data_IF_564610323684
#
_entry.id   IF_564610323684
#
_cell.length_a   1.000
_cell.length_b   1.000
_cell.length_c   1.000
_cell.angle_alpha   90.00
_cell.angle_beta   90.00
_cell.angle_gamma   90.00
#
_symmetry.space_group_name_H-M   'P 1'
#
loop_
_entity.id
_entity.type
_entity.pdbx_description
1 polymer ?
#
# COMPACT_ATOMS: atom_id res chain seq x y z
N UNK A 1 -18.82 3.39 25.79
CA UNK A 1 -18.26 4.79 25.89
C UNK A 1 -18.06 5.12 24.82
N UNK A 2 -18.82 5.89 23.75
CA UNK A 2 -18.84 6.56 23.06
C UNK A 2 -17.51 7.93 23.21
N UNK A 3 -16.63 7.76 23.55
CA UNK A 3 -15.70 9.10 23.75
C UNK A 3 -15.87 9.30 21.70
N UNK A 4 -16.44 10.16 21.42
CA UNK A 4 -15.47 11.01 20.13
C UNK A 4 -14.15 11.33 19.90
N UNK A 5 -13.71 10.36 18.86
CA UNK A 5 -12.14 10.42 18.44
C UNK A 5 -12.04 12.17 18.13
N UNK A 6 -11.54 13.07 18.95
CA UNK A 6 -11.68 14.80 18.36
C UNK A 6 -10.79 14.89 16.74
N UNK A 7 -11.59 15.44 15.87
CA UNK A 7 -10.44 15.85 14.41
C UNK A 7 -9.24 16.20 15.01
N UNK A 8 -8.58 15.40 13.67
CA UNK A 8 -6.68 15.56 14.05
C UNK A 8 -6.28 15.94 12.98
N UNK A 9 -4.98 16.53 12.65
CA UNK A 9 -4.49 17.35 11.26
C UNK A 9 -3.61 16.11 11.36
N UNK A 10 -3.53 15.69 9.93
CA UNK A 10 -2.94 14.47 9.71
C UNK A 10 -2.29 14.81 8.21
N UNK A 11 -0.72 14.63 8.39
CA UNK A 11 0.22 14.48 6.96
C UNK A 11 0.07 13.13 6.65
N UNK A 12 -0.12 12.58 5.82
CA UNK A 12 -0.09 11.59 4.93
C UNK A 12 1.08 11.73 4.08
N UNK A 13 2.46 10.92 4.23
CA UNK A 13 3.37 11.13 3.27
C UNK A 13 4.15 9.88 3.07
N UNK A 14 4.03 10.09 2.11
CA UNK A 14 4.90 9.32 0.78
C UNK A 14 5.40 9.30 -0.38
N UNK A 15 6.58 8.64 -0.98
CA UNK A 15 6.96 9.10 -2.58
C UNK A 15 6.38 8.40 -3.40
N UNK A 16 4.89 7.79 -3.18
CA UNK A 16 4.27 6.61 -4.24
C UNK A 16 2.86 7.37 -3.93
N UNK A 17 1.94 8.57 -4.70
CA UNK A 17 1.11 8.66 -4.87
C UNK A 17 1.07 9.06 -6.48
N UNK A 18 -0.04 9.47 -6.30
CA UNK A 18 -0.57 10.38 -7.93
C UNK A 18 0.28 11.67 -8.46
N UNK A 19 0.76 11.25 -10.21
CA UNK A 19 -0.36 10.82 -10.86
C UNK A 19 -0.16 8.82 -10.90
N UNK A 20 1.00 8.57 -10.56
CA UNK A 20 1.02 6.94 -10.58
C UNK A 20 -0.04 6.11 -9.75
N UNK A 21 -0.33 5.01 -10.56
CA UNK A 21 -1.30 4.12 -9.58
C UNK A 21 -0.65 2.62 -9.48
N UNK A 22 -1.15 2.68 -8.18
CA UNK A 22 -0.36 1.26 -7.56
C UNK A 22 -1.32 1.21 -6.35
N UNK A 23 -1.03 0.35 -5.47
CA UNK A 23 -1.54 -0.35 -3.83
C UNK A 23 -1.61 0.42 -3.00
N UNK A 24 -0.41 1.07 -2.98
CA UNK A 24 0.28 2.38 -1.97
C UNK A 24 -0.82 3.48 -2.11
N UNK A 25 -0.59 3.94 -3.04
CA UNK A 25 -0.76 5.39 -4.11
C UNK A 25 -2.85 5.44 -4.02
N UNK A 26 -3.04 3.93 -4.39
CA UNK A 26 -4.74 3.47 -4.30
C UNK A 26 -4.85 3.46 -2.95
N UNK A 27 -4.20 3.09 -1.42
CA UNK A 27 -4.43 3.10 -0.66
C UNK A 27 -4.51 4.48 0.40
N UNK A 28 -3.46 5.25 -0.11
CA UNK A 28 -3.01 6.66 0.50
C UNK A 28 -4.23 7.53 0.53
N UNK A 29 -4.85 7.61 -1.32
CA UNK A 29 -5.90 8.44 -1.56
C UNK A 29 -7.26 7.84 -1.30
N UNK A 30 -7.67 6.45 -0.94
CA UNK A 30 -8.82 6.59 -0.55
C UNK A 30 -9.00 6.60 0.78
N UNK A 31 -7.88 5.95 1.57
CA UNK A 31 -8.01 6.50 3.39
C UNK A 31 -7.89 7.43 3.28
N UNK A 32 -7.07 8.90 2.62
CA UNK A 32 -7.51 9.98 2.76
C UNK A 32 -8.73 10.99 2.65
N UNK A 33 -9.46 10.61 1.61
CA UNK A 33 -10.90 10.52 1.53
C UNK A 33 -11.99 10.12 2.76
N UNK A 34 -11.63 8.84 3.14
CA UNK A 34 -12.58 8.78 4.64
C UNK A 34 -12.05 9.28 5.54
N UNK A 35 -10.33 9.87 6.12
CA UNK A 35 -10.38 10.35 7.11
C UNK A 35 -11.16 11.94 7.04
N UNK A 36 -11.54 12.68 5.70
CA UNK A 36 -11.70 13.55 5.53
C UNK A 36 -13.37 13.44 5.81
N UNK A 37 -14.07 12.45 5.97
CA UNK A 37 -15.14 12.56 5.84
C UNK A 37 -15.29 11.93 7.56
N UNK A 38 -14.80 11.61 8.17
CA UNK A 38 -14.77 11.16 9.96
C UNK A 38 -14.44 12.95 10.22
N UNK A 39 -14.21 13.85 9.81
CA UNK A 39 -14.51 14.95 10.02
C UNK A 39 -12.50 15.51 10.05
N UNK A 40 -11.75 14.81 9.81
CA UNK A 40 -10.17 15.26 10.39
C UNK A 40 -9.66 16.08 9.01
N UNK A 41 -8.53 16.84 8.99
CA UNK A 41 -8.38 17.30 8.45
C UNK A 41 -6.75 16.57 7.95
N UNK A 42 -7.04 16.35 6.57
CA UNK A 42 -5.60 15.55 6.02
C UNK A 42 -5.39 16.67 5.22
N UNK A 43 -3.64 16.28 4.56
CA UNK A 43 -3.01 16.93 3.57
C UNK A 43 -1.96 15.51 3.07
N UNK A 44 -1.50 14.94 1.79
CA UNK A 44 -0.90 14.68 1.82
C UNK A 44 0.41 15.34 0.96
N UNK A 45 1.68 14.12 1.43
CA UNK A 45 3.22 15.03 0.96
C UNK A 45 3.74 13.97 0.07
N UNK A 46 3.96 14.26 -0.70
CA UNK A 46 5.05 13.58 -1.88
C UNK A 46 5.86 14.49 -3.01
N UNK A 47 6.93 14.11 -3.63
CA UNK A 47 7.63 14.61 -4.52
C UNK A 47 6.92 14.72 -5.89
N UNK A 48 7.50 15.66 -6.57
CA UNK A 48 7.07 16.11 -7.65
C UNK A 48 7.24 15.51 -8.81
N UNK A 49 5.83 15.60 -9.60
CA UNK A 49 6.34 14.41 -10.59
C UNK A 49 6.12 14.93 -12.13
N UNK A 50 6.99 15.29 -12.90
CA UNK A 50 7.01 16.29 -13.79
C UNK A 50 6.33 17.65 -13.61
N UNK A 51 5.38 17.56 -14.14
CA UNK A 51 4.62 19.01 -13.85
C UNK A 51 3.99 19.18 -12.60
N UNK A 52 3.84 18.21 -11.84
CA UNK A 52 3.12 18.95 -11.37
C UNK A 52 3.82 18.76 -9.82
N UNK A 53 4.38 20.18 -9.34
CA UNK A 53 4.86 20.77 -8.27
C UNK A 53 3.61 21.86 -7.70
N UNK A 54 4.18 21.81 -6.46
CA UNK A 54 3.58 22.87 -5.51
C UNK A 54 2.63 22.06 -5.10
N UNK A 55 1.23 22.93 -4.74
CA UNK A 55 -0.04 22.53 -4.15
C UNK A 55 -1.01 22.28 -5.20
N UNK A 56 -1.49 21.53 -4.93
CA UNK A 56 -2.91 20.92 -5.94
C UNK A 56 -4.02 20.42 -4.77
N UNK A 57 -4.80 20.42 -5.40
CA UNK A 57 -6.30 19.71 -4.73
C UNK A 57 -6.68 18.95 -5.49
N UNK A 58 -6.82 17.61 -4.68
CA UNK A 58 -7.93 16.25 -5.67
C UNK A 58 -9.67 16.27 -5.08
N UNK A 59 -10.05 15.40 -5.13
CA UNK A 59 -11.26 15.51 -4.89
C UNK A 59 -11.72 15.77 -3.20
N UNK A 60 -12.79 15.79 -2.90
CA UNK A 60 -13.42 16.09 -1.35
C UNK A 60 -12.66 17.20 -0.94
N UNK A 61 -11.58 18.24 -1.37
CA UNK A 61 -10.88 18.98 -1.25
C UNK A 61 -9.59 18.57 -0.11
N UNK A 62 -9.04 17.08 -0.79
CA UNK A 62 -7.82 17.08 -0.08
C UNK A 62 -6.86 17.79 -1.09
N UNK A 63 -5.99 17.86 0.30
CA UNK A 63 -4.57 19.06 -0.02
C UNK A 63 -3.32 18.30 -0.41
N UNK A 64 -2.87 18.63 -1.62
CA UNK A 64 -1.57 17.27 -1.88
C UNK A 64 -0.65 18.57 -2.07
N UNK A 65 1.04 18.48 -1.11
CA UNK A 65 1.85 18.89 -1.25
C UNK A 65 2.94 18.09 -2.40
N UNK A 66 3.28 18.26 -3.48
CA UNK A 66 4.96 18.27 -4.50
C UNK A 66 5.64 18.54 -4.38
N UNK A 67 6.58 18.12 -3.29
CA UNK A 67 7.80 18.48 -2.82
C UNK A 67 9.03 18.10 -4.01
N UNK A 68 9.99 19.46 -4.24
CA UNK A 68 10.89 19.06 -5.23
C UNK A 68 12.08 18.43 -4.47
N UNK A 69 12.00 17.28 -4.61
CA UNK A 69 12.96 16.45 -4.42
C UNK A 69 12.90 15.51 -5.46
N UNK A 70 14.24 14.47 -5.73
CA UNK A 70 15.07 14.22 -6.58
C UNK A 70 14.47 12.70 -6.55
N UNK A 71 14.08 12.28 -7.45
CA UNK A 71 13.54 10.78 -7.76
C UNK A 71 15.05 10.09 -7.58
N UNK A 72 15.09 8.98 -6.97
CA UNK A 72 16.46 8.05 -7.65
C UNK A 72 16.57 6.84 -7.96
N UNK A 73 15.49 5.94 -7.62
CA UNK A 73 15.30 4.77 -8.08
C UNK A 73 13.51 4.55 -7.98
N UNK A 74 12.88 3.72 -8.95
CA UNK A 74 11.82 3.63 -9.32
C UNK A 74 10.87 4.13 -8.52
N UNK A 75 10.83 5.37 -8.54
CA UNK A 75 9.95 6.88 -7.46
C UNK A 75 9.97 7.05 -6.20
N UNK A 76 10.94 6.01 -5.36
CA UNK A 76 11.36 6.54 -4.50
C UNK A 76 12.85 7.51 -4.25
N UNK A 77 12.39 9.05 -3.31
CA UNK A 77 13.34 9.73 -3.71
C UNK A 77 14.79 9.42 -3.32
N UNK A 78 16.09 10.48 -3.24
CA UNK A 78 16.94 9.86 -2.63
C UNK A 78 16.87 11.09 -1.24
N UNK A 79 17.05 9.82 -0.02
CA UNK A 79 17.28 10.23 0.97
C UNK A 79 18.10 11.51 1.25
N UNK A 80 17.83 12.78 0.95
CA UNK A 80 18.57 14.46 1.37
C UNK A 80 19.04 14.40 2.97
N UNK A 81 18.18 13.87 3.90
CA UNK A 81 18.25 13.73 5.41
C UNK A 81 18.78 15.11 5.87
N UNK A 82 19.30 16.15 5.61
CA UNK A 82 19.06 17.47 5.80
C UNK A 82 18.15 18.35 4.61
N UNK A 83 18.46 18.38 3.20
CA UNK A 83 17.60 18.70 2.56
C UNK A 83 15.83 19.26 2.58
N UNK A 84 15.41 18.05 3.46
CA UNK A 84 13.94 17.68 3.40
C UNK A 84 13.33 18.51 4.68
N UNK A 85 14.29 18.91 5.81
CA UNK A 85 13.58 19.53 6.71
C UNK A 85 13.02 20.76 6.96
N UNK A 86 14.06 21.64 6.08
CA UNK A 86 12.91 23.37 5.91
C UNK A 86 11.79 22.98 5.46
N UNK A 87 11.58 21.84 4.35
CA UNK A 87 10.10 21.70 3.49
C UNK A 87 9.05 20.95 4.70
N UNK A 88 9.50 19.98 5.30
CA UNK A 88 8.66 19.59 5.97
C UNK A 88 8.29 20.18 7.32
N UNK A 89 9.17 21.09 7.55
CA UNK A 89 8.53 21.60 8.74
C UNK A 89 7.85 22.48 8.49
N UNK A 90 8.24 23.73 7.07
CA UNK A 90 7.46 24.67 6.98
C UNK A 90 6.20 23.67 6.42
N UNK A 91 5.88 22.83 5.64
CA UNK A 91 4.24 22.21 5.91
C UNK A 91 3.51 22.06 6.86
N UNK A 92 4.46 21.17 7.97
CA UNK A 92 4.08 20.90 9.17
C UNK A 92 3.26 21.80 9.84
N UNK A 93 4.30 22.59 10.34
CA UNK A 93 4.11 24.27 11.14
C UNK A 93 2.87 24.86 10.23
N UNK A 94 2.70 24.83 9.08
CA UNK A 94 1.32 25.88 8.38
C UNK A 94 0.36 24.80 8.22
N UNK A 95 0.28 23.36 8.57
CA UNK A 95 -1.20 22.73 8.13
C UNK A 95 -1.14 22.19 9.92
N UNK A 96 -0.60 22.91 10.75
CA UNK A 96 -0.89 22.53 12.04
C UNK A 96 -1.01 21.26 12.20
N UNK A 97 0.00 20.07 11.76
CA UNK A 97 0.30 18.80 11.84
C UNK A 97 0.41 18.46 13.63
N UNK A 98 -0.33 17.45 13.45
CA UNK A 98 -0.64 16.44 14.99
C UNK A 98 0.02 15.18 14.77
N UNK A 99 -0.16 14.67 13.64
CA UNK A 99 -0.26 13.51 12.86
C UNK A 99 0.99 13.11 11.87
N UNK A 100 1.90 12.35 11.70
CA UNK A 100 2.57 12.29 10.45
C UNK A 100 2.11 10.59 10.16
N UNK A 101 1.66 10.09 9.30
CA UNK A 101 1.45 8.87 9.01
C UNK A 101 2.35 8.43 7.85
N UNK A 102 3.34 7.84 7.87
CA UNK A 102 3.79 7.45 6.52
C UNK A 102 3.67 6.08 6.05
N UNK A 103 4.06 6.27 4.52
CA UNK A 103 3.77 4.60 4.26
C UNK A 103 4.82 4.40 3.43
N UNK A 104 5.12 2.99 2.92
CA UNK A 104 5.26 2.10 2.63
C UNK A 104 7.19 2.56 2.50
N UNK A 105 8.09 0.98 3.57
CA UNK A 105 8.83 0.89 3.75
C UNK A 105 10.60 1.42 2.95
N UNK A 106 9.67 1.47 1.44
CA UNK A 106 10.65 1.67 0.52
C UNK A 106 10.69 3.47 -0.14
N UNK A 107 9.69 4.07 0.43
CA UNK A 107 9.65 5.78 0.79
C UNK A 107 10.24 6.63 1.75
N UNK A 108 11.42 6.67 1.16
CA UNK A 108 12.88 8.03 2.01
C UNK A 108 12.01 8.88 2.45
N UNK A 109 11.10 9.41 1.68
CA UNK A 109 10.72 10.51 2.19
C UNK A 109 9.54 10.60 3.66
N UNK A 110 8.90 9.07 3.18
CA UNK A 110 8.23 8.90 4.57
C UNK A 110 9.17 8.85 6.08
N UNK A 111 10.06 7.99 5.85
CA UNK A 111 11.24 7.89 7.11
C UNK A 111 11.24 9.07 7.55
N UNK A 112 12.17 9.70 6.53
CA UNK A 112 12.13 11.27 6.48
C UNK A 112 11.35 12.62 7.28
N UNK A 113 10.23 12.26 7.24
CA UNK A 113 9.18 12.56 7.50
C UNK A 113 9.00 12.47 9.28
N UNK A 114 8.72 11.00 9.22
CA UNK A 114 8.82 10.44 10.57
C UNK A 114 9.87 10.72 11.40
N UNK A 115 11.07 10.89 11.53
CA UNK A 115 12.04 11.30 11.90
C UNK A 115 11.81 12.77 12.61
N UNK A 116 11.99 13.14 11.65
CA UNK A 116 11.53 14.99 11.70
C UNK A 116 10.30 15.19 12.51
N UNK A 117 9.52 14.90 12.34
CA UNK A 117 8.18 15.05 13.09
C UNK A 117 8.35 14.56 14.14
N UNK A 118 8.67 13.36 14.90
CA UNK A 118 9.46 12.71 15.80
C UNK A 118 10.35 13.90 17.01
N UNK A 119 11.32 14.25 15.83
CA UNK A 119 11.97 15.35 16.79
C UNK A 119 11.07 16.58 16.98
N UNK A 120 10.51 16.86 16.13
CA UNK A 120 9.50 18.48 16.61
C UNK A 120 8.74 17.59 17.65
N UNK A 121 8.37 16.41 17.66
CA UNK A 121 7.59 16.24 18.83
C UNK A 121 5.93 16.05 18.60
N UNK A 122 5.46 15.88 16.96
CA UNK A 122 4.27 15.44 16.50
C UNK A 122 4.36 13.94 17.21
N UNK A 123 2.99 13.08 16.85
CA UNK A 123 2.70 11.72 16.89
C UNK A 123 3.25 11.25 15.45
N UNK A 124 3.74 10.39 15.86
CA UNK A 124 4.23 9.28 14.31
C UNK A 124 3.41 8.33 14.07
N UNK A 125 2.75 7.68 13.24
CA UNK A 125 2.32 6.26 12.81
C UNK A 125 3.24 5.90 11.35
N UNK A 126 3.41 4.76 11.10
CA UNK A 126 3.85 4.01 10.19
C UNK A 126 2.68 2.76 9.34
N UNK A 127 2.64 2.78 8.34
CA UNK A 127 1.96 1.45 7.51
C UNK A 127 3.25 0.93 6.40
N UNK A 128 2.98 -0.20 7.02
CA UNK A 128 4.43 -1.09 5.69
C UNK A 128 2.90 -1.85 4.71
N UNK A 129 3.51 -2.02 3.54
CA UNK A 129 2.77 -2.64 2.93
C UNK A 129 3.23 -3.47 1.76
N UNK A 130 4.74 -4.05 2.82
CA UNK A 130 5.69 -4.48 1.97
C UNK A 130 5.95 -5.94 3.10
N UNK A 131 6.15 -7.27 2.46
CA UNK A 131 6.60 -8.47 2.93
C UNK A 131 8.20 -8.36 1.92
N UNK A 132 9.33 -9.11 2.73
CA UNK A 132 10.37 -9.40 2.57
C UNK A 132 10.83 -10.63 2.76
N UNK A 133 11.63 -11.23 1.71
CA UNK A 133 12.48 -12.47 2.48
C UNK A 133 13.27 -12.36 2.77
N UNK A 134 14.14 -13.42 3.77
CA UNK A 134 14.89 -13.24 4.23
C UNK A 134 16.21 -13.49 4.21
N UNK A 135 16.57 -13.95 2.55
CA UNK A 135 17.79 -14.30 2.01
C UNK A 135 18.37 -13.44 1.05
N UNK A 136 17.84 -12.25 0.95
CA UNK A 136 17.80 -11.33 -0.04
C UNK A 136 18.93 -10.14 0.47
N UNK A 137 20.03 -10.04 -0.51
CA UNK A 137 20.99 -8.91 0.73
C UNK A 137 20.66 -7.45 0.41
N UNK A 138 19.53 -7.34 -0.24
CA UNK A 138 19.13 -6.26 -0.35
C UNK A 138 18.24 -6.01 0.54
N UNK A 139 17.46 -6.73 1.15
CA UNK A 139 16.43 -7.11 1.98
C UNK A 139 17.35 -6.95 3.43
N UNK A 140 17.97 -7.30 3.66
CA UNK A 140 19.08 -7.61 4.79
C UNK A 140 19.66 -5.92 5.06
N UNK A 141 20.14 -5.62 4.30
CA UNK A 141 20.47 -3.79 4.11
C UNK A 141 18.98 -3.00 4.48
N UNK A 142 18.20 -3.35 3.70
CA UNK A 142 16.73 -2.62 4.06
C UNK A 142 16.36 -2.78 5.10
N UNK A 143 16.37 -3.80 5.53
CA UNK A 143 15.90 -4.48 7.26
C UNK A 143 16.74 -3.88 8.36
N UNK A 144 18.16 -3.68 8.03
CA UNK A 144 19.27 -3.39 9.32
C UNK A 144 19.01 -1.78 9.27
N UNK A 145 18.83 -1.37 8.08
CA UNK A 145 18.89 0.17 7.73
C UNK A 145 17.87 0.96 7.73
N UNK A 146 16.86 0.57 7.61
CA UNK A 146 15.72 1.30 7.62
C UNK A 146 14.46 0.66 8.57
N UNK A 147 14.48 -0.39 8.53
CA UNK A 147 13.08 -0.53 9.34
C UNK A 147 13.83 -0.69 10.59
N UNK A 148 14.79 -1.74 11.08
CA UNK A 148 15.28 -1.40 12.89
C UNK A 148 15.42 -0.22 13.13
N UNK A 149 16.00 0.95 12.68
CA UNK A 149 16.09 2.32 13.10
C UNK A 149 15.34 3.24 12.23
N UNK A 150 14.58 3.13 11.60
CA UNK A 150 13.73 4.45 11.30
C UNK A 150 12.33 4.26 12.05
N UNK A 151 11.78 2.91 12.74
CA UNK A 151 10.92 2.68 12.72
C UNK A 151 10.82 2.71 14.47
N UNK A 152 12.43 2.32 15.35
CA UNK A 152 11.88 2.18 16.77
C UNK A 152 11.51 3.73 17.41
N UNK A 153 11.88 4.65 16.74
CA UNK A 153 10.88 5.85 17.29
C UNK A 153 9.71 6.37 17.00
N UNK A 154 8.79 5.17 16.49
CA UNK A 154 7.49 5.43 15.64
C UNK A 154 6.47 5.63 16.81
N UNK A 155 5.50 5.79 17.12
CA UNK A 155 4.93 5.87 18.31
C UNK A 155 3.72 4.73 17.68
N UNK A 156 2.79 3.86 16.54
CA UNK A 156 2.25 3.17 16.16
C UNK A 156 2.92 2.91 14.78
N UNK A 157 2.79 1.43 14.31
CA UNK A 157 2.78 0.68 12.76
C UNK A 157 1.64 -0.39 12.68
N UNK A 158 1.09 0.30 11.81
CA UNK A 158 0.26 -0.58 10.82
C UNK A 158 0.86 -1.48 9.91
N UNK A 159 0.57 -2.89 10.08
CA UNK A 159 0.47 -4.18 9.10
C UNK A 159 -0.89 -4.67 8.34
N UNK A 160 -0.24 -4.69 6.97
CA UNK A 160 -2.04 -4.89 6.21
C UNK A 160 -2.06 -6.96 5.92
N UNK A 161 -1.25 -7.36 6.85
CA UNK A 161 -1.69 -8.74 7.33
C UNK A 161 -1.12 -9.05 8.19
N UNK A 162 -1.87 -9.97 8.67
CA UNK A 162 -0.37 -11.21 10.34
C UNK A 162 0.91 -11.39 10.06
N UNK A 163 0.62 -11.80 8.65
CA UNK A 163 2.40 -12.12 7.78
C UNK A 163 3.26 -11.29 8.04
N UNK A 164 2.51 -10.07 7.79
CA UNK A 164 3.71 -8.85 7.44
C UNK A 164 3.30 -8.39 8.93
N UNK A 165 3.07 -8.36 9.85
CA UNK A 165 3.11 -8.00 11.14
C UNK A 165 4.41 -8.52 12.03
N UNK A 166 4.18 -10.26 12.23
CA UNK A 166 5.07 -10.96 12.36
C UNK A 166 6.66 -10.55 11.35
N UNK A 167 6.50 -10.29 10.31
CA UNK A 167 7.73 -9.90 9.46
C UNK A 167 8.23 -8.93 9.87
N UNK A 168 7.35 -7.43 10.12
CA UNK A 168 7.94 -6.70 10.47
C UNK A 168 8.41 -6.37 12.01
N UNK A 169 7.56 -6.96 12.63
CA UNK A 169 7.89 -7.08 14.76
C UNK A 169 9.49 -7.68 14.40
N UNK A 170 9.95 -8.87 13.57
CA UNK A 170 10.99 -9.66 13.81
C UNK A 170 11.73 -8.72 13.24
N UNK A 171 12.18 -8.07 11.96
CA UNK A 171 13.04 -7.34 11.34
C UNK A 171 13.53 -6.17 11.85
N UNK A 172 12.31 -5.28 12.45
CA UNK A 172 12.65 -4.09 13.02
C UNK A 172 12.97 -4.22 14.20
N UNK A 173 13.17 -5.57 14.91
CA UNK A 173 13.21 -5.30 16.24
C UNK A 173 12.41 -4.91 17.23
N UNK A 174 11.04 -4.36 16.86
CA UNK A 174 10.00 -4.37 17.13
C UNK A 174 9.34 -4.39 18.56
N UNK A 175 8.47 -3.77 19.56
CA UNK A 175 7.31 -4.04 20.38
C UNK A 175 6.15 -4.59 19.49
N UNK A 176 6.02 -5.94 19.96
CA UNK A 176 4.46 -6.35 18.90
C UNK A 176 3.19 -5.19 19.69
N UNK A 177 3.38 -5.02 20.65
CA UNK A 177 2.07 -4.26 21.25
C UNK A 177 2.18 -2.84 20.23
N UNK A 178 3.05 -2.35 19.69
CA UNK A 178 2.95 -0.75 19.09
C UNK A 178 2.21 -1.00 17.03
N UNK A 179 2.56 -2.72 17.02
CA UNK A 179 2.23 -2.98 15.89
C UNK A 179 0.61 -3.66 16.06
N UNK A 180 -0.22 -2.80 14.92
CA UNK A 180 -1.70 -3.48 14.44
C UNK A 180 -1.55 -3.88 13.24
N UNK A 181 -2.52 -5.03 13.10
CA UNK A 181 -3.01 -5.25 11.43
C UNK A 181 -4.45 -4.75 11.28
N UNK A 182 -4.10 -4.02 9.88
CA UNK A 182 -5.22 -3.09 9.23
C UNK A 182 -5.38 -3.75 7.94
N UNK A 183 -5.87 -5.09 7.17
CA UNK A 183 -6.22 -4.74 6.10
C UNK A 183 -6.38 -3.86 5.02
N UNK A 184 -5.43 -4.11 3.67
CA UNK A 184 -5.91 -3.29 2.62
C UNK A 184 -8.14 -3.13 2.60
N UNK A 185 -8.03 -2.30 1.88
CA UNK A 185 -9.68 -2.17 1.26
C UNK A 185 -9.98 -2.00 -0.56
N UNK A 186 -10.87 -2.43 -1.31
CA UNK A 186 -10.78 -1.82 -2.58
C UNK A 186 -12.42 -1.03 -2.57
N UNK A 187 -12.37 -0.55 -3.59
CA UNK A 187 -13.22 0.38 -3.89
C UNK A 187 -14.61 -0.46 -4.74
N UNK A 188 -15.42 -1.43 -3.67
CA UNK A 188 -15.78 -2.41 -4.26
C UNK A 188 -16.71 -1.87 -4.94
N UNK A 189 -17.58 -0.53 -5.23
CA UNK A 189 -18.52 0.02 -6.32
C UNK A 189 -17.69 -0.21 -8.21
N UNK A 190 -16.46 -0.46 -7.59
CA UNK A 190 -15.75 -0.09 -9.04
C UNK A 190 -15.75 -1.54 -9.15
N UNK A 191 -15.57 -2.74 -8.58
CA UNK A 191 -15.52 -4.06 -8.87
C UNK A 191 -16.43 -5.17 -8.85
N UNK A 192 -17.48 -4.79 -9.26
CA UNK A 192 -18.86 -5.59 -9.44
C UNK A 192 -18.85 -6.59 -10.52
N UNK A 193 -19.79 -7.47 -10.41
CA UNK A 193 -19.28 -8.72 -11.22
C UNK A 193 -20.56 -8.12 -12.61
N UNK A 194 -19.93 -8.78 -13.58
CA UNK A 194 -21.20 -9.06 -15.06
C UNK A 194 -21.85 -10.49 -14.53
N UNK A 195 -22.84 -10.62 -14.35
CA UNK A 195 -23.55 -12.04 -14.10
C UNK A 195 -23.63 -12.93 -16.00
N UNK A 196 -23.71 -11.96 -17.11
CA UNK A 196 -24.12 -12.40 -18.19
C UNK A 196 -22.84 -12.78 -18.83
N UNK A 197 -21.66 -12.54 -18.63
CA UNK A 197 -20.41 -12.30 -18.54
C UNK A 197 -19.89 -13.95 -17.62
N UNK A 198 -20.17 -13.70 -17.02
CA UNK A 198 -19.71 -14.91 -15.71
C UNK A 198 -20.51 -16.66 -16.74
N UNK A 199 -21.37 -16.63 -17.28
CA UNK A 199 -21.91 -17.92 -17.73
C UNK A 199 -21.82 -17.79 -18.93
N UNK A 200 -20.75 -17.39 -19.64
CA UNK A 200 -20.33 -17.64 -21.07
C UNK A 200 -19.24 -18.69 -21.27
N UNK A 201 -19.32 -19.32 -22.40
CA UNK A 201 -18.00 -20.65 -22.50
C UNK A 201 -17.69 -19.77 -23.64
N UNK A 202 -16.04 -20.23 -23.39
CA UNK A 202 -15.18 -21.30 -22.97
C UNK A 202 -15.24 -20.45 -21.82
N UNK A 203 -14.51 -21.09 -20.80
CA UNK A 203 -13.62 -20.89 -19.03
C UNK A 203 -12.57 -20.26 -19.46
N UNK A 204 -12.41 -18.85 -18.98
CA UNK A 204 -11.41 -18.19 -19.38
C UNK A 204 -11.13 -17.74 -17.67
N UNK A 205 -9.25 -17.52 -17.75
CA UNK A 205 -8.98 -17.62 -16.62
C UNK A 205 -8.09 -16.32 -16.83
N UNK A 206 -7.66 -15.39 -15.51
CA UNK A 206 -7.64 -14.30 -15.50
C UNK A 206 -6.28 -14.06 -14.96
N UNK A 207 -5.07 -13.37 -15.45
CA UNK A 207 -3.92 -13.44 -14.63
C UNK A 207 -3.52 -11.75 -15.02
N UNK A 208 -3.97 -11.15 -13.71
CA UNK A 208 -3.37 -9.28 -13.78
C UNK A 208 -1.99 -9.44 -12.82
N UNK A 209 -1.20 -8.73 -13.25
CA UNK A 209 0.03 -8.60 -12.45
C UNK A 209 1.38 -7.96 -13.47
N UNK A 210 1.99 -7.35 -12.23
CA UNK A 210 3.49 -6.86 -13.19
C UNK A 210 3.71 -8.25 -13.73
N UNK A 211 4.68 -8.17 -14.65
CA UNK A 211 5.08 -9.39 -15.35
C UNK A 211 6.71 -9.63 -14.45
N UNK A 212 6.89 -9.72 -13.18
CA UNK A 212 8.14 -9.90 -13.02
C UNK A 212 8.37 -11.36 -12.20
N UNK A 213 9.38 -11.77 -12.13
CA UNK A 213 10.13 -13.16 -11.10
C UNK A 213 9.25 -13.37 -9.59
N UNK A 214 9.05 -12.17 -8.93
CA UNK A 214 8.37 -12.37 -7.41
C UNK A 214 7.08 -12.21 -7.86
N UNK A 215 6.17 -12.09 -9.10
CA UNK A 215 4.86 -12.25 -9.53
C UNK A 215 4.42 -13.95 -9.88
N UNK A 216 5.85 -14.53 -10.19
CA UNK A 216 5.67 -15.71 -10.65
C UNK A 216 5.26 -15.79 -11.81
N UNK A 217 5.66 -15.31 -13.04
CA UNK A 217 5.58 -14.90 -14.82
C UNK A 217 6.26 -16.36 -14.53
N UNK A 218 7.30 -16.42 -14.46
CA UNK A 218 8.08 -17.82 -14.43
C UNK A 218 6.82 -19.18 -14.45
N UNK A 219 6.52 -19.24 -13.20
CA UNK A 219 5.18 -20.42 -13.35
C UNK A 219 3.88 -20.11 -14.30
N UNK A 220 3.84 -19.13 -14.60
CA UNK A 220 2.71 -18.68 -15.89
C UNK A 220 3.13 -19.54 -17.02
N UNK A 221 4.49 -19.43 -16.98
CA UNK A 221 5.28 -19.95 -18.23
C UNK A 221 4.69 -21.52 -18.34
N UNK A 222 5.06 -22.29 -17.49
CA UNK A 222 5.18 -23.84 -16.70
C UNK A 222 3.67 -23.84 -16.80
N UNK A 223 2.69 -23.62 -16.25
CA UNK A 223 0.89 -23.58 -16.25
C UNK A 223 -0.06 -23.84 -17.15
N UNK A 224 0.47 -22.51 -18.32
CA UNK A 224 -0.46 -22.22 -18.89
C UNK A 224 -0.49 -23.70 -20.12
N UNK A 225 0.27 -23.95 -20.56
CA UNK A 225 0.32 -25.02 -21.36
C UNK A 225 0.47 -26.73 -21.06
N UNK A 226 0.92 -26.56 -19.62
CA UNK A 226 -0.08 -27.56 -19.57
C UNK A 226 -1.90 -27.67 -19.39
N UNK A 227 -1.99 -27.10 -18.79
CA UNK A 227 -3.47 -26.65 -18.66
C UNK A 227 -3.98 -26.82 -19.96
N UNK A 228 -3.41 -25.91 -20.87
CA UNK A 228 -3.82 -25.80 -22.08
C UNK A 228 -4.13 -27.47 -23.07
N UNK A 229 -3.14 -28.05 -22.51
CA UNK A 229 -2.82 -29.55 -23.30
C UNK A 229 -3.86 -30.63 -22.28
N UNK A 230 -4.23 -29.94 -21.48
CA UNK A 230 -5.57 -31.18 -20.78
C UNK A 230 -7.08 -30.94 -20.87
N UNK A 231 -7.16 -29.67 -21.44
CA UNK A 231 -8.47 -28.77 -21.15
C UNK A 231 -8.36 -28.06 -22.80
N UNK A 232 -8.76 -28.74 -23.63
CA UNK A 232 -9.00 -27.97 -25.24
C UNK A 232 -9.27 -26.66 -25.10
N UNK A 233 -10.92 -26.20 -24.42
CA UNK A 233 -11.06 -25.44 -24.69
C UNK A 233 -10.85 -24.00 -23.71
N UNK A 234 -10.29 -24.01 -22.84
CA UNK A 234 -9.36 -22.81 -21.82
C UNK A 234 -8.99 -21.38 -22.72
N UNK A 235 -9.21 -20.63 -22.43
CA UNK A 235 -8.75 -19.46 -23.01
C UNK A 235 -8.02 -18.50 -21.36
N UNK A 236 -6.69 -17.98 -21.86
CA UNK A 236 -6.29 -17.29 -20.73
C UNK A 236 -5.91 -15.74 -20.92
N UNK A 237 -6.07 -14.79 -20.48
CA UNK A 237 -6.30 -13.39 -20.19
C UNK A 237 -5.26 -12.85 -19.56
N UNK A 238 -3.94 -12.44 -20.02
CA UNK A 238 -2.94 -11.75 -19.12
C UNK A 238 -2.94 -10.79 -19.53
N UNK A 239 -2.97 -9.63 -18.20
CA UNK A 239 -3.07 -8.09 -18.19
C UNK A 239 -1.78 -7.67 -17.07
N UNK A 240 -0.67 -6.98 -17.60
CA UNK A 240 0.12 -6.58 -16.98
C UNK A 240 1.74 -6.16 -18.59
N UNK A 241 2.73 -5.80 -17.65
CA UNK A 241 3.53 -5.66 -18.49
C UNK A 241 5.22 -6.00 -17.20
N UNK A 242 6.04 -6.35 -18.07
CA UNK A 242 7.76 -6.13 -17.04
C UNK A 242 8.42 -6.96 -17.74
N UNK A 243 9.60 -7.58 -17.15
CA UNK A 243 10.75 -8.02 -18.30
C UNK A 243 10.10 -8.98 -18.66
N UNK A 244 9.47 -9.98 -17.92
CA UNK A 244 9.05 -11.63 -17.73
C UNK A 244 8.39 -11.43 -19.03
N UNK A 245 7.70 -10.54 -19.53
CA UNK A 245 6.97 -10.80 -21.12
C UNK A 245 7.21 -11.12 -21.93
N UNK A 246 8.57 -11.54 -22.31
CA UNK A 246 9.33 -12.11 -23.45
C UNK A 246 9.16 -13.35 -23.55
N UNK A 247 9.40 -14.08 -22.15
CA UNK A 247 9.24 -15.39 -21.82
C UNK A 247 7.75 -16.05 -22.35
N UNK A 248 6.89 -15.19 -21.67
CA UNK A 248 5.52 -15.16 -21.91
C UNK A 248 4.84 -15.52 -23.11
N UNK A 249 5.47 -14.69 -24.28
CA UNK A 249 5.43 -14.88 -25.28
C UNK A 249 6.03 -15.97 -26.35
N UNK A 250 7.38 -15.81 -25.68
CA UNK A 250 8.16 -17.47 -26.19
C UNK A 250 7.14 -18.54 -26.03
N UNK A 251 6.62 -18.86 -25.02
CA UNK A 251 6.05 -19.85 -24.10
C UNK A 251 4.63 -20.15 -25.27
N UNK A 252 4.30 -18.81 -25.55
CA UNK A 252 2.67 -18.69 -26.27
C UNK A 252 3.00 -19.35 -27.73
N UNK A 253 4.35 -19.09 -28.66
CA UNK A 253 4.92 -19.53 -29.78
C UNK A 253 5.28 -20.78 -29.80
N UNK A 254 5.94 -21.06 -28.61
CA UNK A 254 6.02 -22.34 -28.27
C UNK A 254 5.52 -23.69 -28.57
N UNK A 255 3.87 -22.86 -28.24
CA UNK A 255 3.05 -23.86 -28.09
C UNK A 255 2.20 -23.83 -28.69
N UNK A 256 1.94 -22.69 -29.45
CA UNK A 256 1.02 -22.47 -30.55
C UNK A 256 -0.23 -22.12 -29.50
N UNK A 257 -0.20 -21.48 -29.16
CA UNK A 257 -1.41 -21.01 -28.08
C UNK A 257 -1.84 -19.58 -28.41
N UNK A 258 -1.63 -18.70 -29.29
CA UNK A 258 -2.18 -17.33 -30.22
C UNK A 258 -3.83 -17.64 -29.57
N UNK A 259 -4.21 -18.33 -29.93
CA UNK A 259 -5.63 -18.18 -30.20
C UNK A 259 -6.31 -18.24 -28.63
N UNK A 260 -5.67 -18.83 -27.71
CA UNK A 260 -6.11 -19.22 -26.33
C UNK A 260 -5.38 -18.15 -25.11
N UNK A 261 -4.33 -17.86 -25.61
CA UNK A 261 -3.68 -16.93 -24.61
C UNK A 261 -3.76 -15.37 -24.73
N UNK A 262 -4.62 -15.07 -24.53
CA UNK A 262 -4.27 -12.93 -25.20
C UNK A 262 -3.52 -11.76 -24.19
N UNK A 263 -2.49 -11.69 -24.48
CA UNK A 263 -1.61 -10.58 -23.68
C UNK A 263 -2.08 -9.27 -24.40
N UNK A 264 -2.63 -8.45 -22.78
CA UNK A 264 -3.48 -7.24 -23.44
C UNK A 264 -1.99 -6.41 -22.86
N UNK A 265 -1.16 -6.47 -22.34
CA UNK A 265 0.00 -5.69 -22.01
C UNK A 265 -0.09 -4.62 -20.48
N UNK A 266 0.09 -3.56 -20.53
CA UNK A 266 -0.13 -2.82 -19.07
C UNK A 266 -1.38 -2.29 -19.14
N UNK A 267 -2.84 -2.17 -18.14
CA UNK A 267 -3.20 -2.34 -18.21
C UNK A 267 -4.09 -0.72 -17.44
N UNK A 268 -4.59 0.06 -17.86
CA UNK A 268 -5.33 1.20 -17.67
C UNK A 268 -6.17 0.95 -15.85
N UNK A 269 -6.05 1.45 -14.83
CA UNK A 269 -7.03 1.04 -13.61
C UNK A 269 -8.44 0.84 -14.15
N UNK A 270 -9.22 2.15 -14.69
CA UNK A 270 -10.39 1.78 -15.19
C UNK A 270 -11.12 0.61 -16.40
N UNK A 271 -10.02 -0.23 -16.73
CA UNK A 271 -9.76 -1.14 -17.68
C UNK A 271 -9.86 -2.16 -16.39
N UNK A 272 -9.59 -2.18 -15.44
CA UNK A 272 -9.03 -3.94 -14.78
C UNK A 272 -10.43 -4.26 -14.74
N UNK A 273 -11.75 -3.55 -13.84
CA UNK A 273 -13.27 -4.30 -14.01
C UNK A 273 -13.58 -5.11 -15.24
N UNK A 274 -13.57 -4.51 -16.77
CA UNK A 274 -13.86 -5.31 -17.51
C UNK A 274 -13.03 -6.36 -18.36
N UNK A 275 -11.52 -6.25 -17.76
CA UNK A 275 -10.66 -7.40 -18.37
C UNK A 275 -11.22 -8.41 -16.89
N UNK A 276 -11.56 -8.36 -15.68
CA UNK A 276 -11.64 -9.00 -14.79
C UNK A 276 -13.21 -10.10 -15.15
N UNK A 277 -14.05 -9.09 -15.48
CA UNK A 277 -15.50 -9.51 -15.86
C UNK A 277 -15.50 -10.61 -17.29
N UNK A 278 -14.58 -10.59 -17.79
CA UNK A 278 -14.37 -11.57 -19.26
C UNK A 278 -14.10 -13.24 -18.63
N UNK A 279 -13.35 -13.31 -17.52
CA UNK A 279 -13.58 -14.25 -16.64
C UNK A 279 -13.71 -14.66 -15.62
N UNK A 280 -14.11 -15.85 -15.57
CA UNK A 280 -14.51 -16.94 -14.33
C UNK A 280 -13.80 -17.58 -13.03
N UNK A 281 -12.36 -17.37 -13.78
CA UNK A 281 -11.30 -17.88 -12.56
C UNK A 281 -10.13 -16.79 -12.79
N UNK A 282 -9.52 -16.37 -11.90
CA UNK A 282 -8.48 -15.56 -11.19
C UNK A 282 -7.58 -15.87 -10.87
N UNK A 283 -6.39 -16.19 -11.77
CA UNK A 283 -5.03 -17.19 -11.19
C UNK A 283 -3.59 -16.01 -10.56
N UNK A 284 -3.69 -16.30 -9.36
CA UNK A 284 -2.30 -15.45 -8.31
C UNK A 284 -1.27 -16.30 -8.39
N UNK A 285 0.08 -15.92 -9.32
CA UNK A 285 1.23 -17.12 -8.93
C UNK A 285 2.19 -16.35 -8.46
N UNK A 286 2.03 -15.72 -7.50
CA UNK A 286 3.03 -14.84 -6.72
C UNK A 286 3.62 -15.51 -5.77
N UNK A 287 5.69 -15.47 -5.71
CA UNK A 287 6.25 -16.06 -4.94
C UNK A 287 6.15 -15.48 -3.02
N UNK A 288 5.81 -13.97 -3.40
CA UNK A 288 5.82 -13.51 -2.32
C UNK A 288 4.83 -12.73 -2.28
N UNK A 289 3.94 -12.18 -1.33
CA UNK A 289 2.92 -10.95 -0.78
C UNK A 289 2.45 -10.66 0.25
N UNK A 290 2.22 -9.33 0.51
CA UNK A 290 2.21 -8.79 1.83
C UNK A 290 0.10 -9.32 2.23
N UNK A 291 -0.04 -8.85 0.88
CA UNK A 291 -1.50 -8.65 1.05
C UNK A 291 -2.67 -9.30 -0.11
N UNK A 292 -1.70 -8.77 -1.51
CA UNK A 292 -2.82 -8.99 -3.08
C UNK A 292 -3.88 -8.20 -2.77
N UNK A 293 -3.84 -7.41 -3.00
CA UNK A 293 -5.12 -6.54 -3.95
C UNK A 293 -5.87 -6.83 -5.12
N UNK A 294 -5.41 -7.07 -6.03
CA UNK A 294 -6.06 -8.25 -6.85
C UNK A 294 -6.78 -9.31 -6.91
N UNK A 295 -6.47 -10.39 -6.00
CA UNK A 295 -7.10 -11.27 -5.32
C UNK A 295 -8.56 -10.86 -4.97
N UNK A 296 -8.24 -9.18 -4.07
CA UNK A 296 -9.78 -8.92 -3.29
C UNK A 296 -10.39 -8.36 -4.61
N UNK A 297 -9.40 -7.97 -5.70
CA UNK A 297 -10.53 -6.86 -6.81
C UNK A 297 -11.13 -8.10 -7.48
N UNK A 298 -10.84 -9.27 -8.06
CA UNK A 298 -10.65 -10.80 -8.63
C UNK A 298 -12.29 -11.18 -7.92
N UNK A 299 -11.84 -11.29 -6.91
CA UNK A 299 -13.50 -11.94 -5.99
C UNK A 299 -14.24 -11.08 -5.81
N UNK A 300 -14.36 -9.55 -5.71
CA UNK A 300 -15.20 -8.86 -5.66
C UNK A 300 -15.83 -8.65 -7.59
N UNK A 301 -15.27 -8.61 -8.39
CA UNK A 301 -16.01 -9.17 -9.30
C UNK A 301 -16.80 -10.63 -9.43
N UNK A 302 -16.63 -11.44 -8.92
CA UNK A 302 -17.71 -12.38 -9.16
C UNK A 302 -16.23 -13.65 -9.13
N UNK A 303 -15.01 -13.79 -9.73
CA UNK A 303 -14.40 -14.87 -10.04
C UNK A 303 -13.85 -15.80 -8.89
N UNK A 304 -13.92 -17.08 -9.30
CA UNK A 304 -13.23 -17.71 -8.30
C UNK A 304 -11.21 -17.45 -8.27
N UNK A 305 -10.68 -17.53 -7.26
CA UNK A 305 -9.45 -17.53 -6.86
C UNK A 305 -8.38 -18.78 -6.89
N UNK A 306 -7.66 -18.93 -7.76
CA UNK A 306 -6.43 -19.81 -7.71
C UNK A 306 -5.10 -19.48 -7.38
N UNK A 307 -4.60 -19.74 -6.57
CA UNK A 307 -3.52 -19.23 -5.44
C UNK A 307 -2.26 -19.71 -5.19
N UNK A 308 -0.94 -19.26 -5.04
CA UNK A 308 0.06 -19.56 -4.22
C UNK A 308 -0.37 -19.41 -3.13
N UNK A 309 0.01 -20.10 -1.86
CA UNK A 309 -0.32 -20.37 -0.72
C UNK A 309 1.21 -19.52 0.32
N UNK A 310 1.37 -18.00 -0.30
CA UNK A 310 2.31 -17.39 0.39
C UNK A 310 2.45 -16.25 1.17
N UNK A 311 3.17 -15.37 1.87
CA UNK A 311 3.14 -14.76 3.01
C UNK A 311 1.66 -14.16 3.43
N UNK A 312 1.09 -13.03 3.07
CA UNK A 312 -0.47 -12.91 3.60
C UNK A 312 -1.53 -13.37 2.90
N UNK A 313 -1.66 -13.94 1.67
CA UNK A 313 -2.43 -14.55 1.03
C UNK A 313 -3.56 -15.62 1.29
N UNK A 314 -3.09 -16.39 2.59
CA UNK A 314 -4.27 -17.15 2.75
C UNK A 314 -4.85 -16.70 4.09
N UNK A 315 -4.90 -15.36 4.15
CA UNK A 315 -5.60 -14.73 5.61
C UNK A 315 -6.50 -13.10 4.48
N UNK A 316 -6.26 -13.58 3.31
CA UNK A 316 -7.36 -12.82 2.48
C UNK A 316 -8.77 -12.99 2.16
N UNK A 317 -9.19 -14.19 1.93
CA UNK A 317 -10.38 -14.54 1.27
C UNK A 317 -10.33 -15.86 1.90
N UNK A 318 -11.80 -16.30 2.14
CA UNK A 318 -12.14 -17.84 3.39
C UNK A 318 -11.85 -18.58 1.70
N UNK A 319 -10.58 -19.56 2.31
CA UNK A 319 -10.69 -21.24 1.78
C UNK A 319 -11.43 -21.59 0.90
N UNK A 320 -11.36 -22.86 0.07
CA UNK A 320 -12.55 -23.13 -0.80
C UNK A 320 -13.59 -22.68 -1.46
N UNK A 321 -14.19 -21.95 -0.46
CA UNK A 321 -15.45 -21.08 -1.09
C UNK A 321 -15.18 -19.62 -1.90
N UNK A 322 -13.74 -19.60 -1.74
CA UNK A 322 -13.43 -17.90 -2.63
C UNK A 322 -11.90 -18.39 -3.36
N UNK A 323 -11.56 -19.12 -2.47
CA UNK A 323 -10.10 -19.15 -3.21
C UNK A 323 -9.33 -20.36 -2.78
N UNK A 324 -8.62 -21.62 -3.77
CA UNK A 324 -7.72 -22.22 -3.54
C UNK A 324 -6.30 -22.04 -3.61
N UNK A 325 -5.87 -22.64 -2.32
CA UNK A 325 -4.58 -22.24 -2.06
C UNK A 325 -3.53 -23.55 -2.27
N UNK A 326 -2.62 -23.32 -3.13
CA UNK A 326 -1.06 -24.24 -3.14
C UNK A 326 -0.20 -23.99 -2.90
N UNK A 327 0.99 -24.44 -3.27
CA UNK A 327 2.25 -24.42 -2.47
C UNK A 327 2.82 -23.63 -4.31
N UNK A 328 3.74 -22.76 -4.65
CA UNK A 328 4.15 -22.27 -5.35
C UNK A 328 4.88 -23.16 -6.16
N UNK A 329 4.23 -24.44 -6.32
CA UNK A 329 4.78 -25.59 -7.56
C UNK A 329 3.94 -25.63 -8.97
N UNK A 330 4.44 -25.25 -9.96
CA UNK A 330 3.69 -25.61 -11.20
C UNK A 330 2.55 -26.65 -11.65
N UNK A 331 2.92 -28.13 -10.93
CA UNK A 331 1.91 -29.02 -11.13
C UNK A 331 0.76 -28.99 -9.81
N UNK A 332 1.38 -28.82 -9.09
CA UNK A 332 0.24 -28.41 -7.72
C UNK A 332 -1.22 -26.96 -8.52
N UNK A 333 -0.68 -25.72 -9.00
CA UNK A 333 -1.02 -25.08 -9.26
C UNK A 333 -2.17 -25.62 -10.66
N UNK A 334 -1.81 -26.34 -11.28
CA UNK A 334 -1.96 -26.82 -12.48
C UNK A 334 -3.24 -27.91 -12.24
N UNK A 335 -3.21 -28.42 -11.31
CA UNK A 335 -4.19 -29.45 -10.68
C UNK A 335 -5.42 -28.18 -10.12
N UNK A 336 -4.82 -27.68 -8.87
CA UNK A 336 -6.28 -26.73 -8.41
C UNK A 336 -6.63 -25.90 -9.63
N UNK A 337 -6.11 -25.53 -11.06
CA UNK A 337 -6.92 -24.60 -11.72
C UNK A 337 -7.74 -25.79 -12.42
N UNK A 338 -7.08 -26.92 -13.00
CA UNK A 338 -8.60 -28.09 -13.21
C UNK A 338 -9.63 -28.07 -12.71
N UNK A 339 -9.25 -28.28 -11.71
CA UNK A 339 -10.44 -28.50 -10.38
C UNK A 339 -11.45 -27.16 -10.36
N UNK A 340 -10.71 -25.98 -10.64
CA UNK A 340 -11.36 -24.67 -10.25
C UNK A 340 -12.21 -24.91 -11.84
N UNK A 341 -11.81 -25.06 -12.91
CA UNK A 341 -12.48 -25.18 -14.30
C UNK A 341 -13.49 -26.01 -14.17
N UNK A 342 -13.47 -27.60 -13.78
CA UNK A 342 -14.13 -28.81 -13.63
C UNK A 342 -15.75 -28.34 -12.38
N UNK A 343 -15.22 -27.13 -11.74
CA UNK A 343 -16.16 -26.72 -10.48
C UNK A 343 -17.27 -25.97 -11.63
N UNK A 344 -16.27 -24.86 -12.06
CA UNK A 344 -17.26 -24.00 -13.04
C UNK A 344 -18.13 -24.65 -14.22
N UNK A 345 -17.73 -25.44 -14.96
CA UNK A 345 -18.47 -26.27 -15.78
C UNK A 345 -19.51 -27.18 -15.34
N UNK A 346 -19.72 -27.00 -13.97
CA UNK A 346 -20.49 -28.30 -13.36
C UNK A 346 -21.91 -27.13 -12.36
N UNK A 347 -21.18 -25.82 -12.81
CA UNK A 347 -21.92 -24.61 -11.71
C UNK A 347 -21.71 -24.65 -10.25
N UNK A 348 -20.97 -25.30 -10.26
CA UNK A 348 -20.62 -25.51 -8.45
C UNK A 348 -19.86 -23.88 -7.87
N UNK A 349 -19.24 -23.31 -8.58
CA UNK A 349 -18.75 -22.27 -8.03
C UNK A 349 -19.17 -21.07 -7.63
N UNK A 350 -19.57 -20.50 -6.54
CA UNK A 350 -20.26 -19.81 -6.04
C UNK A 350 -20.89 -18.31 -6.96
N UNK A 351 -22.29 -18.12 -6.58
CA UNK A 351 -22.75 -17.07 -7.39
C UNK A 351 -22.06 -15.57 -7.51
N UNK A 352 -22.08 -15.15 -8.45
CA UNK A 352 -20.66 -13.88 -8.28
C UNK A 352 -21.73 -12.71 -7.47
N UNK A 353 -22.82 -12.20 -7.72
CA UNK A 353 -23.08 -11.31 -6.86
C UNK A 353 -23.10 -11.44 -5.08
N UNK A 354 -22.92 -12.82 -4.60
CA UNK A 354 -23.33 -13.28 -3.44
C UNK A 354 -21.80 -13.07 -3.08
N UNK A 355 -20.55 -13.54 -3.81
CA UNK A 355 -19.23 -13.56 -3.86
C UNK A 355 -19.03 -11.73 -3.39
N UNK A 356 -19.23 -10.74 -4.74
CA UNK A 356 -19.24 -9.63 -4.16
C UNK A 356 -20.09 -8.92 -2.88
N UNK A 357 -20.94 -9.55 -3.08
CA UNK A 357 -21.75 -8.87 -1.36
C UNK A 357 -20.83 -9.01 0.00
N UNK A 358 -20.26 -10.38 0.19
CA UNK A 358 -19.31 -10.93 0.89
C UNK A 358 -18.08 -10.05 1.00
N UNK A 359 -17.59 -9.87 0.15
CA UNK A 359 -16.18 -9.47 -0.05
C UNK A 359 -16.50 -8.02 0.34
N UNK A 360 -17.66 -6.89 -0.14
CA UNK A 360 -17.75 -5.49 0.18
C UNK A 360 -18.43 -5.60 1.31
N UNK A 361 -18.20 -6.81 2.23
CA UNK A 361 -18.86 -6.56 4.21
C UNK A 361 -17.21 -6.55 4.47
N UNK A 362 -16.41 -7.73 3.89
CA UNK A 362 -14.65 -7.56 4.53
C UNK A 362 -13.97 -6.85 4.23
N UNK A 363 -14.11 -5.88 3.05
CA UNK A 363 -13.05 -5.13 2.63
C UNK A 363 -13.61 -3.45 2.23
N UNK A 364 -14.00 -3.10 3.00
CA UNK A 364 -14.26 -1.71 2.88
C UNK A 364 -13.44 -0.11 3.58
N UNK A 365 -13.18 0.44 2.92
CA UNK A 365 -12.44 2.00 3.33
C UNK A 365 -12.80 2.61 4.44
N UNK A 366 -14.35 2.50 4.46
CA UNK A 366 -14.53 3.23 6.00
C UNK A 366 -13.66 2.53 7.17
N UNK A 367 -14.40 0.98 7.13
CA UNK A 367 -13.81 0.16 8.23
C UNK A 367 -12.02 0.67 8.47
N UNK A 368 -11.49 0.76 7.40
CA UNK A 368 -10.51 0.54 7.66
C UNK A 368 -10.21 2.80 8.15
N UNK A 369 -10.50 3.46 7.59
CA UNK A 369 -10.15 4.40 7.69
C UNK A 369 -11.11 4.62 10.05
N UNK A 370 -11.68 4.11 10.17
CA UNK A 370 -12.36 3.79 11.62
C UNK A 370 -11.19 3.60 12.29
N UNK A 371 -11.03 2.23 11.91
CA UNK A 371 -9.43 1.29 12.55
C UNK A 371 -8.52 1.94 12.95
N UNK A 372 -7.92 2.74 11.83
CA UNK A 372 -7.07 3.93 11.34
C UNK A 372 -7.01 4.87 12.87
N UNK A 373 -8.40 5.01 13.04
CA UNK A 373 -8.38 6.87 13.60
C UNK A 373 -8.37 5.83 14.82
N UNK A 374 -8.62 4.92 15.46
CA UNK A 374 -8.60 4.26 17.01
C UNK A 374 -6.46 4.31 17.19
N UNK A 375 -5.91 3.69 15.74
CA UNK A 375 -4.43 3.80 16.03
C UNK A 375 -3.85 5.41 16.56
N UNK A 376 -4.65 5.86 15.23
CA UNK A 376 -3.79 7.87 15.92
C UNK A 376 -4.21 8.31 17.18
N UNK A 377 -5.51 8.18 17.73
CA UNK A 377 -6.10 7.85 19.51
C UNK A 377 -5.16 7.29 20.27
N UNK A 378 -4.68 6.14 19.89
CA UNK A 378 -2.97 5.45 20.64
C UNK A 378 -1.95 6.22 20.23
N UNK A 379 -2.04 6.64 19.91
CA UNK A 379 -0.11 7.26 19.02
C UNK A 379 -0.47 8.41 19.83
N UNK A 380 -1.38 9.24 20.00
CA UNK A 380 -1.56 10.52 21.04
C UNK A 380 -2.11 10.75 22.54
N UNK A 381 -2.63 9.53 22.63
CA UNK A 381 -2.50 9.15 24.10
C UNK A 381 -1.23 8.64 24.52
N UNK A 382 -0.41 8.03 23.92
CA UNK A 382 0.65 7.71 24.50
C UNK A 382 2.11 8.96 24.40
N UNK A 383 2.66 8.75 25.69
CA UNK A 383 3.43 9.95 26.09
C UNK A 383 4.67 10.14 24.82
N UNK A 384 4.57 11.96 24.22
CA UNK A 384 5.96 11.65 23.36
C UNK A 384 6.90 11.64 24.03
N UNK A 385 7.90 10.69 23.53
CA UNK A 385 9.35 11.06 24.13
C UNK A 385 10.45 12.21 24.03
N UNK A 386 10.34 12.58 25.17
CA UNK A 386 11.79 13.63 25.23
C UNK A 386 12.73 13.19 23.74
N UNK A 387 13.44 14.01 23.10
CA UNK A 387 14.50 14.04 22.38
C UNK A 387 16.13 13.10 23.13
N UNK A 388 15.93 13.40 24.07
CA UNK A 388 17.70 12.55 24.79
C UNK A 388 16.73 11.23 24.50
N UNK A 389 15.29 10.53 25.11
CA UNK A 389 14.98 9.34 24.78
C UNK A 389 15.30 8.75 23.80
N UNK A 390 14.32 9.70 22.58
CA UNK A 390 15.09 8.99 20.97
C UNK A 390 16.36 8.70 20.93
N UNK A 391 17.14 9.44 20.95
CA UNK A 391 18.51 9.58 20.91
C UNK A 391 18.78 8.33 21.41
N UNK A 392 18.63 7.79 22.31
CA UNK A 392 18.86 6.82 23.72
C UNK A 392 18.72 5.73 22.95
N UNK A 393 17.19 5.22 22.20
CA UNK A 393 17.07 4.30 21.70
C UNK A 393 17.70 4.20 20.73
N UNK A 394 18.12 5.03 19.50
CA UNK A 394 19.18 4.78 18.43
C UNK A 394 20.50 3.86 19.34
N UNK A 395 21.11 4.66 20.22
CA UNK A 395 22.55 4.32 20.94
C UNK A 395 21.86 2.84 20.92
N UNK A 396 20.56 2.30 21.55
CA UNK A 396 20.87 0.64 22.22
C UNK A 396 20.59 -0.20 21.10
N UNK A 397 20.64 0.41 19.54
CA UNK A 397 20.52 -0.45 18.20
C UNK A 397 21.63 -1.24 17.93
N UNK A 398 23.06 -0.48 18.73
CA UNK A 398 24.31 -1.06 18.16
C UNK A 398 24.98 0.26 18.03
N UNK A 399 26.90 -0.06 18.04
CA UNK A 399 27.36 1.12 18.05
C UNK A 399 27.73 1.72 16.75
N UNK A 400 27.46 1.04 15.34
CA UNK A 400 27.52 0.94 14.29
C UNK A 400 26.64 2.12 13.67
N UNK A 401 25.12 1.35 13.39
CA UNK A 401 23.85 2.53 12.41
C UNK A 401 23.53 3.35 13.83
N UNK A 402 23.42 2.89 15.03
CA UNK A 402 23.14 3.43 15.95
C UNK A 402 23.49 5.14 15.75
N UNK A 403 25.07 4.88 16.28
CA UNK A 403 26.13 6.17 16.12
C UNK A 403 25.50 6.84 14.70
N UNK A 404 25.70 6.73 13.46
CA UNK A 404 24.86 7.36 12.27
C UNK A 404 23.69 7.61 12.55
N UNK A 405 22.76 7.25 13.25
CA UNK A 405 21.27 7.96 13.12
C UNK A 405 21.28 8.87 14.39
N UNK A 406 22.07 8.47 15.64
CA UNK A 406 22.15 9.56 16.50
C UNK A 406 23.04 10.99 15.78
N UNK A 407 23.27 10.79 14.99
CA UNK A 407 24.41 11.96 14.37
C UNK A 407 23.70 12.67 13.21
N UNK A 408 22.90 12.10 12.30
CA UNK A 408 21.89 12.34 11.91
C UNK A 408 20.67 13.39 12.52
N UNK A 409 20.35 12.47 13.70
CA UNK A 409 19.50 13.14 14.45
C UNK A 409 19.68 14.79 15.14
N UNK A 410 21.21 14.50 15.44
CA UNK A 410 21.43 16.00 16.00
C UNK A 410 21.55 16.82 15.20
N UNK A 411 22.23 16.35 13.68
CA UNK A 411 22.06 17.81 13.05
C UNK A 411 20.57 17.56 12.30
N UNK A 412 19.76 17.20 12.56
CA UNK A 412 18.17 17.78 12.09
C UNK A 412 17.87 18.28 13.56
N UNK A 413 18.05 18.14 14.63
CA UNK A 413 17.58 19.15 15.43
C UNK A 413 18.34 20.69 15.75
N UNK A 414 19.74 20.46 15.38
CA UNK A 414 20.56 21.39 15.21
C UNK A 414 19.90 22.45 14.04
N UNK A 415 19.40 21.94 13.04
CA UNK A 415 18.75 22.62 11.67
C UNK A 415 17.25 23.12 12.30
N UNK A 416 16.81 21.98 12.52
CA UNK A 416 15.41 23.06 13.64
C UNK A 416 15.77 24.36 13.88
N UNK A 417 16.88 23.55 15.29
CA UNK A 417 16.64 25.08 15.98
C UNK A 417 17.20 25.80 15.51
N UNK A 418 17.99 26.17 14.37
CA UNK A 418 18.51 27.52 13.06
C UNK A 418 16.78 28.12 12.67
N UNK A 419 16.51 27.46 12.44
CA UNK A 419 15.06 27.40 11.29
C UNK A 419 13.92 28.18 12.05
N UNK A 420 14.22 27.47 13.64
CA UNK A 420 13.13 28.64 14.79
C UNK A 420 13.95 29.38 14.98
N UNK A 421 15.05 29.77 14.73
CA UNK A 421 15.56 31.02 15.58
C UNK A 421 15.37 32.16 14.26
N UNK A 422 15.34 31.99 13.10
CA UNK A 422 14.57 32.84 12.17
C UNK A 422 12.89 32.86 11.54
N UNK A 423 12.30 31.54 11.88
CA UNK A 423 10.67 31.23 11.76
C UNK A 423 10.10 30.90 13.12
N UNK A 424 10.04 31.64 13.62
CA UNK A 424 9.70 31.05 14.94
C UNK A 424 8.25 30.46 15.30
N UNK A 425 7.77 29.20 15.70
CA UNK A 425 6.18 28.68 14.95
C UNK A 425 5.67 29.19 16.24
N UNK A 426 5.75 30.23 16.83
CA UNK A 426 4.58 31.03 17.28
C UNK A 426 4.34 32.08 16.11
N UNK A 427 5.00 32.60 15.76
CA UNK A 427 4.74 33.60 14.74
C UNK A 427 4.01 32.93 13.54
N UNK A 428 4.00 31.47 13.20
CA UNK A 428 3.51 31.12 12.42
C UNK A 428 2.06 30.43 13.03
N UNK A 429 1.75 30.38 13.87
CA UNK A 429 0.62 30.02 14.57
C UNK A 429 -0.73 30.89 14.57
N UNK A 430 0.05 32.10 14.86
CA UNK A 430 -1.12 33.81 15.00
C UNK A 430 -1.18 33.74 13.73
N UNK A 431 -0.40 33.76 12.33
CA UNK A 431 -0.27 33.64 11.52
C UNK A 431 -1.42 33.01 10.57
N UNK A 432 -1.56 31.56 10.90
CA UNK A 432 -2.23 30.44 10.48
C UNK A 432 -3.84 30.97 11.25
N UNK A 433 -3.91 31.58 12.13
CA UNK A 433 -4.94 31.98 12.94
C UNK A 433 -5.68 32.75 12.31
N UNK A 434 -5.28 34.01 12.11
CA UNK A 434 -5.69 35.08 11.03
C UNK A 434 -6.28 34.59 10.08
N UNK A 435 -5.54 34.14 9.45
CA UNK A 435 -6.03 33.24 7.78
C UNK A 435 -7.39 32.27 7.71
N UNK A 436 -7.14 31.28 8.76
CA UNK A 436 -8.67 30.47 9.35
C UNK A 436 -9.84 31.57 9.73
N UNK A 437 -9.38 33.17 10.44
CA UNK A 437 -10.51 33.35 10.65
C UNK A 437 -11.05 34.51 9.21
N UNK A 438 -10.03 34.59 8.56
CA UNK A 438 -10.25 35.66 7.55
C UNK A 438 -11.24 34.86 6.41
N UNK A 439 -11.10 33.49 6.13
CA UNK A 439 -11.77 31.94 5.58
C UNK A 439 -13.26 32.32 6.23
N UNK A 440 -13.53 32.18 7.22
CA UNK A 440 -14.56 31.97 8.11
C UNK A 440 -15.50 33.27 7.79
N UNK A 441 -14.96 34.50 7.82
CA UNK A 441 -15.53 35.77 7.86
C UNK A 441 -15.99 36.06 6.13
N UNK A 442 -15.29 35.49 5.07
CA UNK A 442 -16.20 35.40 3.77
C UNK A 442 -16.77 34.59 3.35
N UNK A 443 -17.41 33.56 4.03
CA UNK A 443 -18.51 32.85 3.73
C UNK A 443 -20.05 32.96 4.44
N UNK A 444 -19.60 33.89 5.00
CA UNK A 444 -21.38 34.48 5.74
C UNK A 444 -21.84 35.55 4.58
N UNK A 445 -21.36 35.84 3.44
CA UNK A 445 -22.09 36.99 2.94
C UNK A 445 -21.65 36.45 0.96
N UNK A 446 -22.00 35.20 0.75
CA UNK A 446 -22.66 35.15 -0.23
C UNK A 446 -23.92 34.24 -0.45
#
# INVERSE_FOLDING_TARGET
MNTSIGPYSIALVSDFFCPNAGGVETHIYFLAQCLIDLGHRVVVITHSYGDRKGIRFLSNGLKVYYLPFIVAYNGATLSSIIGSVPWLRKVFLRENVQIIHGHSTFSALAHEALMIGGLMRLHTVFTDHSLFGFADASAILTNTLVLQYSLINVDQIICVSYTSKENTVLRGKLDPSKVSTIPNAIETRLFTPDSQQFHKNPTTVVFLGRLVYRKGADLLCEIIPKVCAQHKTVRFIIGGDGPKRIELEEMREKHKLHERVVMLGMLPHNQVKQVLNQGQIFINTSLTEAFCMSIVEAASCGLHVVSTRVGGIPEVLPVDEFISLEDPVPDDLVEALLKAIEKREKGRLMNPEKKHEAVSKMYNWPDVAERTQIIYQKAVESPSPTRIARLKKYYNQGIGFGILYITVAIIIIFGLAILDFFDSPAKNRKKNQKRSQRHTNTGTNK
#
